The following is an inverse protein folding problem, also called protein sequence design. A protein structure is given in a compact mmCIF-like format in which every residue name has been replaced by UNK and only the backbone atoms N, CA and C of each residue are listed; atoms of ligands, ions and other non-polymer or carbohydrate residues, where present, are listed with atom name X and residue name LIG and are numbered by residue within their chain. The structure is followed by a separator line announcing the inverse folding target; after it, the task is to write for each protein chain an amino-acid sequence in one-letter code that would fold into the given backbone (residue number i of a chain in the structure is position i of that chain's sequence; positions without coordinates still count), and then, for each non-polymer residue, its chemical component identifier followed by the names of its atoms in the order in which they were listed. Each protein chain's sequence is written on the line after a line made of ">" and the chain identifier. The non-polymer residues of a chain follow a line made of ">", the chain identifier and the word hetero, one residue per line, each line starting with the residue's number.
data_IF_653408136335
#
_entry.id   IF_653408136335
#
_cell.length_a   1.000
_cell.length_b   1.000
_cell.length_c   1.000
_cell.angle_alpha   90.00
_cell.angle_beta   90.00
_cell.angle_gamma   90.00
#
_symmetry.space_group_name_H-M   'P 1'
#
loop_
_entity.id
_entity.type
_entity.pdbx_description
1 polymer ?
#
# COMPACT_ATOMS: atom_id res chain seq x y z
N UNK A 1 -44.16 -12.15 28.43
CA UNK A 1 -43.01 -12.77 27.65
C UNK A 1 -42.49 -12.61 26.45
N UNK A 2 -41.77 -12.05 26.42
CA UNK A 2 -40.85 -11.72 25.15
C UNK A 2 -39.43 -12.63 25.48
N UNK A 3 -39.36 -13.06 24.57
CA UNK A 3 -37.90 -13.89 24.26
C UNK A 3 -37.09 -13.14 23.77
N UNK A 4 -36.18 -12.33 24.82
CA UNK A 4 -35.40 -11.71 23.65
C UNK A 4 -33.93 -13.17 23.17
N UNK A 5 -34.24 -13.20 22.02
CA UNK A 5 -33.29 -13.59 21.27
C UNK A 5 -31.74 -13.11 21.49
N UNK A 6 -30.57 -13.18 22.27
CA UNK A 6 -29.28 -13.02 22.04
C UNK A 6 -28.69 -13.25 21.25
N UNK A 7 -28.42 -12.36 19.91
CA UNK A 7 -27.52 -12.91 18.87
C UNK A 7 -26.59 -12.44 19.56
N UNK A 8 -25.16 -13.57 20.05
CA UNK A 8 -23.74 -13.71 20.08
C UNK A 8 -23.05 -13.20 18.72
N UNK A 9 -22.75 -12.37 18.56
CA UNK A 9 -21.47 -11.99 17.68
C UNK A 9 -20.60 -13.23 17.70
N UNK A 10 -20.12 -13.82 16.19
CA UNK A 10 -19.55 -14.76 16.31
C UNK A 10 -17.73 -14.70 16.67
N UNK A 11 -17.30 -13.14 16.64
CA UNK A 11 -15.94 -12.73 16.38
C UNK A 11 -15.54 -12.08 17.47
N UNK A 12 -15.59 -12.69 18.29
CA UNK A 12 -15.37 -12.49 20.05
C UNK A 12 -14.56 -12.95 20.52
N UNK A 13 -13.19 -13.59 20.15
CA UNK A 13 -12.16 -14.14 20.57
C UNK A 13 -11.26 -13.21 21.18
N UNK A 14 -11.66 -13.14 22.73
CA UNK A 14 -10.78 -12.60 23.33
C UNK A 14 -9.42 -13.41 23.52
N UNK A 15 -8.63 -12.93 22.52
CA UNK A 15 -7.42 -14.03 22.03
C UNK A 15 -6.11 -12.95 23.42
N UNK A 16 -6.28 -14.21 24.50
CA UNK A 16 -5.22 -13.24 25.18
C UNK A 16 -3.73 -12.77 24.58
N UNK A 17 -3.74 -10.88 24.84
CA UNK A 17 -2.55 -11.03 24.09
C UNK A 17 -1.35 -11.55 24.06
N UNK A 18 -0.98 -12.15 25.20
CA UNK A 18 0.35 -12.72 25.26
C UNK A 18 0.43 -14.19 24.49
N UNK A 19 -0.45 -14.84 24.45
CA UNK A 19 -1.01 -16.02 23.02
C UNK A 19 -0.48 -15.44 21.97
N UNK A 20 -0.88 -14.08 21.71
CA UNK A 20 -0.60 -13.74 20.19
C UNK A 20 0.53 -13.06 20.28
N UNK A 21 1.28 -12.35 21.38
CA UNK A 21 2.74 -11.77 21.14
C UNK A 21 3.53 -13.25 21.07
N UNK A 22 3.42 -14.05 21.80
CA UNK A 22 4.41 -15.14 21.85
C UNK A 22 4.08 -15.85 20.57
N UNK A 23 2.99 -16.32 19.73
CA UNK A 23 3.42 -16.27 18.35
C UNK A 23 3.45 -15.96 17.24
N UNK A 24 3.33 -14.66 17.71
CA UNK A 24 4.12 -13.32 15.95
C UNK A 24 5.43 -12.59 16.46
N UNK A 25 5.91 -13.15 17.86
CA UNK A 25 7.09 -12.23 17.86
C UNK A 25 7.89 -12.05 17.44
N UNK A 26 8.00 -12.90 16.22
CA UNK A 26 9.22 -13.01 15.29
C UNK A 26 8.93 -12.23 13.97
N UNK A 27 7.83 -11.69 14.13
CA UNK A 27 7.54 -10.23 13.17
C UNK A 27 7.47 -9.07 13.88
N UNK A 28 8.01 -9.14 14.98
CA UNK A 28 8.42 -8.11 16.09
C UNK A 28 9.94 -6.95 15.14
N UNK A 29 10.91 -7.49 14.76
CA UNK A 29 12.12 -6.36 13.87
C UNK A 29 11.44 -6.22 12.44
N UNK A 30 10.25 -6.51 12.02
CA UNK A 30 9.75 -6.14 10.97
C UNK A 30 8.96 -4.99 11.12
N UNK A 31 7.82 -5.26 12.02
CA UNK A 31 6.87 -3.84 12.53
C UNK A 31 8.01 -2.55 12.96
N UNK A 32 9.05 -2.98 13.48
CA UNK A 32 9.61 -1.83 13.87
C UNK A 32 10.36 -1.29 12.19
N UNK A 33 10.46 -1.73 11.59
CA UNK A 33 10.88 -1.22 10.21
C UNK A 33 9.78 -0.29 9.80
N UNK A 34 8.48 -0.29 10.04
CA UNK A 34 7.45 0.81 9.64
C UNK A 34 7.21 1.38 10.99
N UNK A 35 7.46 1.19 11.92
CA UNK A 35 7.55 2.08 13.13
C UNK A 35 7.27 3.76 12.79
N UNK A 36 6.22 4.61 13.24
CA UNK A 36 5.88 5.94 12.66
C UNK A 36 5.93 6.33 10.71
N UNK A 37 5.82 4.74 10.36
CA UNK A 37 5.98 5.24 8.74
C UNK A 37 3.82 5.01 8.54
N UNK A 38 3.87 4.23 9.65
CA UNK A 38 2.15 3.93 9.25
C UNK A 38 1.02 4.71 10.02
N UNK A 39 -0.04 5.41 9.01
CA UNK A 39 -0.99 6.07 10.21
C UNK A 39 -2.45 5.34 10.08
N UNK A 40 -3.92 5.12 11.01
CA UNK A 40 -4.78 4.45 10.34
C UNK A 40 -5.82 6.22 10.70
N UNK A 41 -5.55 7.10 9.69
CA UNK A 41 -6.56 8.15 10.08
C UNK A 41 -7.16 8.66 9.07
N UNK A 42 -6.55 8.04 7.94
CA UNK A 42 -7.03 9.28 6.47
C UNK A 42 -8.35 8.66 6.15
N UNK A 43 -9.53 9.53 6.17
CA UNK A 43 -10.56 9.23 5.49
C UNK A 43 -11.14 9.31 4.06
N UNK A 44 -10.96 8.36 3.65
CA UNK A 44 -11.22 8.09 2.23
C UNK A 44 -13.04 7.77 2.22
N UNK A 45 -13.99 8.88 1.11
CA UNK A 45 -15.11 7.93 0.76
C UNK A 45 -15.41 7.29 0.23
N UNK A 46 -15.93 6.25 0.34
CA UNK A 46 -16.13 4.28 -0.51
C UNK A 46 -16.49 5.22 -1.93
N UNK A 47 -15.92 4.25 -2.84
CA UNK A 47 -16.18 4.44 -4.28
C UNK A 47 -17.83 3.69 -4.37
N UNK A 48 -18.72 5.16 -4.41
CA UNK A 48 -20.26 5.32 -4.44
C UNK A 48 -21.37 6.23 -4.31
N UNK A 49 -22.31 6.54 -4.67
CA UNK A 49 -22.88 7.26 -4.77
C UNK A 49 -23.55 7.55 -2.99
N UNK A 50 -23.27 6.66 -2.07
CA UNK A 50 -23.56 6.84 -1.02
C UNK A 50 -22.62 6.37 0.23
N UNK A 51 -21.43 7.05 -0.22
CA UNK A 51 -19.73 6.63 0.18
C UNK A 51 -20.07 6.91 1.48
N UNK A 52 -19.79 5.73 2.27
CA UNK A 52 -19.31 6.20 3.63
C UNK A 52 -18.13 5.97 3.72
N UNK A 53 -17.60 7.02 4.43
CA UNK A 53 -16.39 7.50 5.50
C UNK A 53 -15.88 5.98 5.25
N UNK A 54 -14.91 5.76 5.34
CA UNK A 54 -13.83 4.71 5.34
C UNK A 54 -12.17 4.88 5.50
N UNK A 55 -11.51 4.88 6.98
CA UNK A 55 -10.49 4.52 7.32
C UNK A 55 -9.54 4.28 6.55
N UNK A 56 -8.38 4.53 6.53
CA UNK A 56 -7.28 3.63 5.09
C UNK A 56 -5.92 3.98 6.55
N UNK A 57 -5.24 2.73 5.80
CA UNK A 57 -4.05 2.72 6.22
C UNK A 57 -3.09 3.96 5.20
N UNK A 58 -2.60 4.40 6.00
CA UNK A 58 -1.66 5.75 4.60
C UNK A 58 -0.18 5.32 5.43
N UNK A 59 0.83 4.61 4.29
CA UNK A 59 2.13 4.34 4.93
C UNK A 59 3.29 5.46 3.87
N UNK A 60 3.88 5.79 4.99
CA UNK A 60 4.65 6.78 4.16
C UNK A 60 6.32 5.81 3.87
N UNK A 61 6.50 5.69 2.74
CA UNK A 61 7.31 4.46 2.47
C UNK A 61 8.96 5.44 2.50
N UNK A 62 10.02 5.10 2.77
CA UNK A 62 11.53 5.29 2.32
C UNK A 62 11.39 6.47 0.76
N UNK A 63 11.65 7.36 1.00
CA UNK A 63 11.96 8.47 -0.13
C UNK A 63 13.67 8.70 -0.26
N UNK A 64 13.69 8.47 -1.33
CA UNK A 64 15.45 8.79 -2.31
C UNK A 64 15.64 9.75 -1.60
N UNK A 65 15.39 11.12 -1.70
CA UNK A 65 16.03 12.29 -1.19
C UNK A 65 16.08 12.66 0.03
N UNK A 66 16.19 11.40 1.06
CA UNK A 66 16.60 11.69 2.78
C UNK A 66 17.62 10.58 2.86
N UNK A 67 18.54 9.88 1.61
CA UNK A 67 19.08 8.96 1.87
C UNK A 67 20.91 9.69 0.60
N UNK A 68 21.68 9.24 1.66
CA UNK A 68 22.69 9.69 1.13
C UNK A 68 23.67 9.10 -0.32
N UNK A 69 23.03 7.35 0.66
CA UNK A 69 23.46 5.92 -0.11
C UNK A 69 22.32 5.98 -0.61
N UNK A 70 22.39 4.90 -2.22
CA UNK A 70 21.38 4.29 -3.04
C UNK A 70 21.25 2.83 -2.05
N UNK A 71 22.50 1.97 -2.20
CA UNK A 71 22.40 1.09 -1.28
C UNK A 71 21.72 0.83 0.12
N UNK A 72 21.71 1.53 1.39
CA UNK A 72 21.00 2.16 1.88
C UNK A 72 19.55 2.37 1.76
N UNK A 73 18.83 2.94 0.35
CA UNK A 73 18.12 3.30 -0.06
C UNK A 73 17.01 2.25 -0.09
N UNK A 74 17.83 1.86 -1.04
CA UNK A 74 17.15 0.22 -1.63
C UNK A 74 17.16 -0.75 -0.70
N UNK A 75 17.81 -0.85 0.35
CA UNK A 75 17.54 -2.04 1.33
C UNK A 75 16.39 -1.64 2.39
N UNK A 76 16.34 -0.38 2.62
CA UNK A 76 15.26 0.48 3.72
C UNK A 76 13.89 0.24 2.80
N UNK A 77 13.85 0.60 1.51
CA UNK A 77 12.46 0.51 0.96
C UNK A 77 12.21 -1.14 0.68
N UNK A 78 12.84 -1.73 0.19
CA UNK A 78 12.84 -3.67 -0.19
C UNK A 78 12.02 -3.67 1.40
N UNK A 79 12.82 -3.61 2.53
CA UNK A 79 12.50 -3.62 3.85
C UNK A 79 10.48 -3.43 4.14
N UNK A 80 11.16 -1.81 3.70
CA UNK A 80 9.35 -1.91 4.44
C UNK A 80 8.04 -2.46 3.33
N UNK A 81 8.78 -2.50 1.80
CA UNK A 81 7.60 -3.73 0.93
C UNK A 81 7.17 -4.67 1.54
N UNK A 82 8.43 -5.61 1.50
CA UNK A 82 8.51 -7.03 2.11
C UNK A 82 7.88 -6.89 3.78
N UNK A 83 7.83 -5.86 4.67
CA UNK A 83 6.83 -5.74 5.90
C UNK A 83 6.03 -5.61 5.51
N UNK A 84 5.07 -4.94 4.46
CA UNK A 84 3.97 -4.36 4.40
C UNK A 84 3.18 -5.57 4.03
N UNK A 85 3.85 -6.54 2.92
CA UNK A 85 3.65 -8.20 2.24
C UNK A 85 3.61 -8.91 3.58
N UNK A 86 3.89 -8.97 4.46
CA UNK A 86 4.36 -9.97 5.71
C UNK A 86 2.95 -9.78 6.50
N UNK A 87 2.80 -8.45 6.71
CA UNK A 87 1.68 -7.85 7.80
C UNK A 87 0.56 -8.23 6.92
N UNK A 88 0.40 -7.88 5.65
CA UNK A 88 -0.90 -8.17 4.91
C UNK A 88 -1.11 -9.79 5.06
N UNK A 89 0.17 -10.77 4.78
CA UNK A 89 0.04 -11.87 4.90
C UNK A 89 -0.64 -12.40 6.40
N UNK A 90 -0.48 -12.12 7.55
CA UNK A 90 -1.23 -11.49 8.97
C UNK A 90 -2.45 -11.64 9.12
N UNK A 91 -2.36 -10.55 8.25
CA UNK A 91 -4.14 -9.98 8.22
C UNK A 91 -5.31 -11.08 7.32
N UNK A 92 -4.72 -11.83 6.34
CA UNK A 92 -5.23 -12.21 5.77
C UNK A 92 -5.35 -14.45 6.47
N UNK A 93 -4.75 -14.21 7.41
CA UNK A 93 -4.56 -15.53 8.09
C UNK A 93 -5.13 -15.24 9.80
N UNK A 94 -5.21 -14.01 10.09
CA UNK A 94 -5.61 -13.62 11.75
C UNK A 94 -5.58 -12.47 11.69
N UNK A 95 -6.96 -11.86 12.02
CA UNK A 95 -7.19 -10.51 11.99
C UNK A 95 -6.98 -9.98 13.73
N UNK A 96 -6.73 -10.62 14.73
CA UNK A 96 -6.38 -10.20 15.86
C UNK A 96 -5.21 -10.04 15.76
N UNK A 97 -4.58 -10.67 15.75
CA UNK A 97 -2.73 -10.61 14.83
C UNK A 97 -2.58 -9.39 14.64
N UNK A 98 -2.71 -9.42 13.41
CA UNK A 98 -2.85 -7.96 12.49
C UNK A 98 -3.18 -6.67 13.23
N UNK A 99 -4.06 -6.88 13.95
CA UNK A 99 -4.47 -5.60 14.94
C UNK A 99 -3.58 -5.38 16.11
N UNK A 100 -3.02 -6.09 16.76
CA UNK A 100 -2.39 -6.54 17.79
C UNK A 100 -1.15 -5.85 17.73
N UNK A 101 -0.16 -6.58 16.21
CA UNK A 101 0.80 -6.04 15.12
C UNK A 101 0.85 -4.11 15.16
N UNK A 102 -0.04 -4.46 14.51
CA UNK A 102 -0.31 -2.57 13.90
C UNK A 102 -0.34 -1.71 15.94
N UNK A 103 -1.03 -2.17 16.94
CA UNK A 103 -1.23 -1.05 17.53
C UNK A 103 0.08 -1.35 18.23
N UNK A 104 0.68 -2.59 18.42
CA UNK A 104 1.69 -2.64 19.39
C UNK A 104 2.71 -2.02 19.30
N UNK A 105 3.39 -2.72 17.91
CA UNK A 105 4.58 -2.68 17.49
C UNK A 105 4.87 -2.13 16.62
N UNK A 106 3.66 -1.65 15.49
CA UNK A 106 3.93 -0.47 14.00
C UNK A 106 3.24 0.92 14.98
N UNK A 107 2.44 0.93 16.39
CA UNK A 107 2.30 1.98 17.28
C UNK A 107 1.09 2.81 16.54
N UNK A 108 0.30 2.30 15.38
CA UNK A 108 -0.96 2.42 14.75
C UNK A 108 -2.00 2.78 16.10
N UNK A 109 -2.69 4.60 16.11
CA UNK A 109 -3.60 3.96 17.07
C UNK A 109 -5.01 3.84 16.20
N UNK A 110 -5.51 3.09 17.35
CA UNK A 110 -6.98 2.67 16.38
C UNK A 110 -7.86 2.80 17.43
N UNK A 111 -7.62 3.43 18.14
CA UNK A 111 -9.19 4.30 19.13
C UNK A 111 -9.19 3.47 20.12
N UNK A 112 -10.20 3.60 21.04
CA UNK A 112 -10.02 3.05 22.28
C UNK A 112 -10.59 1.98 22.45
N UNK A 113 -10.63 0.91 23.21
CA UNK A 113 -11.00 -0.13 23.14
C UNK A 113 -12.54 -0.01 23.59
N UNK A 114 -13.62 -1.12 23.21
CA UNK A 114 -15.16 -0.74 23.16
C UNK A 114 -15.79 0.44 22.31
N UNK A 115 -14.77 1.26 21.76
CA UNK A 115 -15.00 2.00 20.15
C UNK A 115 -15.33 1.92 19.11
N UNK A 116 -15.77 1.73 18.23
CA UNK A 116 -16.62 1.69 16.90
C UNK A 116 -14.93 1.80 16.30
N UNK A 117 -14.16 2.33 16.03
CA UNK A 117 -12.66 2.44 15.59
C UNK A 117 -12.64 1.35 15.59
N UNK A 118 -11.95 0.55 17.02
CA UNK A 118 -11.61 -0.82 17.54
C UNK A 118 -12.17 -1.88 16.69
N UNK A 119 -13.54 -1.93 16.68
CA UNK A 119 -14.77 -2.97 16.54
C UNK A 119 -14.93 -3.15 14.82
N UNK A 120 -14.39 -2.21 14.49
CA UNK A 120 -14.19 -2.09 12.87
C UNK A 120 -12.80 -3.18 12.63
N UNK A 121 -13.28 -4.58 11.27
CA UNK A 121 -12.32 -4.94 10.86
C UNK A 121 -11.33 -4.15 9.76
N UNK A 122 -10.02 -4.48 9.70
CA UNK A 122 -9.00 -3.54 9.17
C UNK A 122 -8.43 -4.16 7.98
N UNK A 123 -8.84 -4.03 6.88
CA UNK A 123 -8.10 -4.51 5.71
C UNK A 123 -6.80 -4.31 5.22
N UNK A 124 -5.88 -4.79 5.05
CA UNK A 124 -4.63 -4.48 4.12
C UNK A 124 -5.04 -4.47 3.05
N UNK A 125 -5.26 -2.66 3.09
CA UNK A 125 -4.83 -1.81 1.86
C UNK A 125 -4.41 -0.43 2.75
N UNK A 126 -3.77 -0.14 1.30
CA UNK A 126 -2.44 0.91 2.00
C UNK A 126 -3.07 2.11 0.82
N UNK A 127 -2.58 3.12 1.00
CA UNK A 127 -2.29 4.44 0.52
C UNK A 127 -0.62 5.10 0.64
N UNK A 128 -0.01 4.46 -0.32
CA UNK A 128 0.96 4.59 -0.28
C UNK A 128 1.57 6.04 -0.64
N UNK A 129 2.55 6.97 0.39
CA UNK A 129 2.68 8.15 0.04
C UNK A 129 4.97 8.12 -0.09
N UNK A 130 4.48 7.69 -1.65
CA UNK A 130 5.99 7.74 -1.91
C UNK A 130 6.30 9.66 -3.10
N UNK A 131 7.96 8.93 -2.81
CA UNK A 131 8.41 9.70 -3.94
C UNK A 131 8.33 9.44 -5.52
N UNK A 132 7.64 10.39 -6.50
CA UNK A 132 7.66 9.92 -7.74
C UNK A 132 8.85 10.62 -8.70
N UNK A 133 9.66 10.78 -8.40
CA UNK A 133 11.38 11.09 -8.80
C UNK A 133 11.88 9.83 -9.53
N UNK A 134 12.47 10.21 -10.86
CA UNK A 134 12.76 9.43 -11.88
C UNK A 134 13.87 8.97 -11.02
N UNK A 135 14.36 8.34 -11.57
CA UNK A 135 16.32 7.81 -11.28
C UNK A 135 17.27 8.81 -12.32
N UNK A 136 18.38 9.66 -12.06
CA UNK A 136 18.76 10.61 -12.77
C UNK A 136 19.65 9.37 -13.70
N UNK A 137 19.30 8.65 -14.68
CA UNK A 137 20.44 8.10 -15.29
C UNK A 137 21.04 8.77 -16.41
N UNK A 138 22.22 9.29 -15.55
CA UNK A 138 23.34 9.62 -16.43
C UNK A 138 23.74 8.69 -17.55
N UNK A 139 22.89 8.47 -19.00
CA UNK A 139 23.00 7.91 -20.14
C UNK A 139 22.57 6.30 -20.25
N UNK A 140 21.59 6.62 -21.74
CA UNK A 140 21.12 5.22 -21.90
C UNK A 140 19.39 5.68 -22.05
N UNK A 141 18.94 6.22 -22.54
CA UNK A 141 17.36 5.63 -22.88
C UNK A 141 17.43 4.26 -23.44
N UNK A 142 16.72 3.57 -22.55
CA UNK A 142 15.78 2.23 -22.86
C UNK A 142 15.38 1.78 -21.73
N UNK A 143 15.20 1.69 -20.29
CA UNK A 143 14.31 1.93 -19.52
C UNK A 143 13.80 2.57 -18.06
N UNK A 144 12.14 2.89 -18.45
CA UNK A 144 11.48 3.82 -17.41
C UNK A 144 11.95 2.62 -15.85
N UNK A 145 12.63 3.51 -15.39
CA UNK A 145 13.01 3.11 -14.02
C UNK A 145 12.23 3.98 -12.86
N UNK A 146 11.91 3.65 -11.86
CA UNK A 146 10.72 4.25 -10.89
C UNK A 146 10.43 3.58 -9.63
N UNK A 147 10.62 4.40 -8.36
CA UNK A 147 10.39 3.54 -7.36
C UNK A 147 8.82 3.51 -7.15
N UNK A 148 8.14 3.72 -7.86
CA UNK A 148 6.88 3.17 -7.60
C UNK A 148 6.36 1.45 -9.12
N UNK A 149 7.28 1.84 -9.95
CA UNK A 149 7.60 0.34 -10.60
C UNK A 149 8.05 -0.64 -9.84
N UNK A 150 9.31 -0.20 -9.03
CA UNK A 150 10.19 -1.43 -8.42
C UNK A 150 9.02 -1.75 -6.89
N UNK A 151 8.22 -0.47 -6.52
CA UNK A 151 7.18 -1.55 -5.50
C UNK A 151 6.09 -2.44 -6.55
N UNK A 152 5.45 -2.08 -7.27
CA UNK A 152 4.56 -2.81 -8.19
C UNK A 152 4.90 -3.77 -8.82
N UNK A 153 6.07 -3.74 -9.51
CA UNK A 153 6.32 -4.58 -10.41
C UNK A 153 6.75 -6.27 -10.34
N UNK A 154 7.19 -6.15 -10.86
CA UNK A 154 7.40 -8.22 -11.28
C UNK A 154 8.71 -8.17 -10.33
N UNK A 155 9.61 -7.10 -9.66
CA UNK A 155 10.66 -7.24 -8.82
C UNK A 155 10.10 -7.67 -7.46
N UNK A 156 9.23 -7.28 -7.22
CA UNK A 156 8.17 -8.07 -5.84
C UNK A 156 8.30 -9.51 -5.50
N UNK A 157 8.71 -10.24 -6.93
CA UNK A 157 8.61 -11.85 -6.99
C UNK A 157 10.12 -12.02 -7.20
N UNK A 158 11.10 -11.28 -7.92
CA UNK A 158 12.25 -11.74 -8.12
C UNK A 158 13.57 -11.34 -7.07
N UNK A 159 13.12 -10.19 -6.51
CA UNK A 159 13.85 -9.27 -5.50
C UNK A 159 13.21 -9.39 -4.11
N UNK A 160 13.26 -10.95 -3.74
CA UNK A 160 13.24 -11.43 -2.20
C UNK A 160 14.38 -11.79 -1.23
N UNK A 161 13.84 -11.13 -0.12
CA UNK A 161 14.95 -11.70 0.74
C UNK A 161 14.66 -13.18 1.65
N UNK A 162 16.06 -14.09 1.67
CA UNK A 162 15.67 -15.08 2.80
C UNK A 162 14.48 -14.68 4.18
N UNK A 163 15.26 -13.56 4.37
CA UNK A 163 14.22 -13.36 5.79
C UNK A 163 12.79 -13.44 5.88
N UNK A 164 12.40 -12.99 4.44
CA UNK A 164 11.19 -12.54 4.05
C UNK A 164 10.37 -13.95 3.80
N UNK A 165 11.04 -14.47 3.08
CA UNK A 165 10.43 -16.41 2.81
C UNK A 165 10.34 -16.92 3.95
N UNK A 166 11.25 -16.59 4.80
CA UNK A 166 11.27 -17.83 6.01
C UNK A 166 9.97 -17.03 6.80
N UNK A 167 9.56 -16.00 7.21
CA UNK A 167 8.46 -15.01 7.53
C UNK A 167 7.04 -15.68 6.46
N UNK A 168 6.88 -15.48 5.27
CA UNK A 168 5.77 -15.98 5.12
C UNK A 168 5.68 -17.75 5.36
N UNK A 169 6.87 -18.43 5.27
CA UNK A 169 6.86 -19.74 5.46
C UNK A 169 6.11 -19.98 7.22
N UNK A 170 6.53 -19.40 7.49
CA UNK A 170 5.99 -19.55 9.60
C UNK A 170 4.58 -18.84 9.32
N UNK A 171 4.18 -17.80 8.25
CA UNK A 171 2.86 -17.14 8.51
C UNK A 171 1.91 -18.49 7.94
N UNK A 172 2.21 -18.88 6.88
CA UNK A 172 1.53 -20.47 6.40
C UNK A 172 1.15 -21.22 6.94
N UNK A 173 2.25 -21.66 7.97
CA UNK A 173 2.55 -22.81 8.88
C UNK A 173 1.61 -22.46 9.88
N UNK A 174 1.57 -21.19 10.36
CA UNK A 174 0.49 -20.77 11.63
C UNK A 174 -1.25 -20.56 11.31
N UNK A 175 -1.36 -20.28 9.65
CA UNK A 175 -2.75 -20.20 8.89
C UNK A 175 -2.97 -21.97 8.78
N UNK A 176 -3.20 -22.49 9.37
CA UNK A 176 -2.69 -24.36 9.36
C UNK A 176 -4.23 -24.53 8.69
N UNK A 177 -4.43 -25.18 7.72
CA UNK A 177 -5.14 -26.08 7.07
C UNK A 177 -6.67 -25.64 7.12
N UNK A 178 -7.29 -25.03 7.97
CA UNK A 178 -8.73 -24.83 8.22
C UNK A 178 -10.18 -23.88 7.66
N UNK A 179 -8.99 -23.48 6.71
CA UNK A 179 -10.54 -23.00 5.50
C UNK A 179 -10.07 -22.77 4.21
N UNK A 180 -9.22 -23.06 3.19
CA UNK A 180 -8.80 -23.30 1.99
C UNK A 180 -7.95 -24.13 1.81
N UNK A 181 -7.91 -25.45 2.36
CA UNK A 181 -7.43 -26.74 1.43
C UNK A 181 -7.60 -26.76 -0.31
N UNK A 182 -7.35 -26.15 -0.84
CA UNK A 182 -7.28 -26.00 -2.53
C UNK A 182 -6.92 -25.21 -3.25
N UNK A 183 -6.24 -23.97 -2.91
CA UNK A 183 -5.30 -23.08 -3.32
C UNK A 183 -4.70 -22.17 -3.02
N UNK A 184 -2.89 -22.27 -3.31
CA UNK A 184 -2.09 -21.32 -3.21
C UNK A 184 -2.66 -20.43 -3.70
N UNK A 185 -3.32 -19.40 -2.51
CA UNK A 185 -3.81 -18.12 -2.57
C UNK A 185 -2.61 -17.23 -2.75
N UNK A 186 -2.50 -16.42 -4.07
CA UNK A 186 -1.58 -14.92 -4.10
C UNK A 186 -2.51 -14.06 -3.16
N UNK A 187 -1.65 -13.54 -2.23
CA UNK A 187 -2.60 -12.29 -1.33
C UNK A 187 -2.19 -11.20 -2.12
N UNK A 188 -3.18 -10.74 -3.32
CA UNK A 188 -3.62 -9.48 -3.70
C UNK A 188 -3.88 -8.47 -3.13
N UNK A 189 -2.46 -7.15 -2.54
CA UNK A 189 -2.61 -6.20 -1.66
C UNK A 189 -2.91 -5.32 -2.38
N UNK A 190 -4.25 -4.48 -2.19
CA UNK A 190 -4.21 -3.23 -3.20
C UNK A 190 -3.54 -2.59 -2.51
N UNK A 191 -3.06 -1.14 -3.41
CA UNK A 191 -2.23 -0.33 -2.75
C UNK A 191 -2.85 0.80 -3.54
N UNK A 192 -3.17 1.89 -3.52
CA UNK A 192 -3.29 3.67 -3.85
C UNK A 192 -2.09 4.56 -3.74
N UNK A 193 -1.36 5.01 -4.76
CA UNK A 193 -0.90 5.96 -4.61
C UNK A 193 -1.54 7.73 -4.02
N UNK A 194 -1.01 7.97 -2.98
CA UNK A 194 -1.52 9.70 -2.30
C UNK A 194 -0.47 10.29 -3.10
N UNK A 195 -1.19 10.91 -4.56
CA UNK A 195 0.08 12.28 -4.60
C UNK A 195 -0.65 13.95 -4.01
N UNK A 196 0.17 14.63 -3.18
CA UNK A 196 0.20 15.66 -2.53
C UNK A 196 0.84 16.79 -3.41
N UNK A 197 0.16 17.57 -4.23
CA UNK A 197 1.19 18.86 -4.35
C UNK A 197 1.63 19.33 -3.46
N UNK A 198 2.59 20.01 -3.36
CA UNK A 198 3.45 20.90 -2.53
C UNK A 198 3.32 22.10 -3.07
N UNK A 199 3.72 23.30 -1.99
CA UNK A 199 3.33 24.75 -2.50
C UNK A 199 4.37 25.14 -3.12
N UNK A 200 4.13 25.93 -3.96
CA UNK A 200 5.10 26.51 -5.17
C UNK A 200 6.44 27.12 -4.47
N UNK A 201 6.09 27.87 -3.38
CA UNK A 201 7.67 28.36 -2.84
C UNK A 201 8.23 27.38 -2.05
N UNK A 202 8.11 25.92 -2.30
CA UNK A 202 9.69 25.43 -2.08
C UNK A 202 10.75 25.32 -3.36
N UNK A 203 11.85 25.61 -2.57
CA UNK A 203 13.22 26.02 -3.44
C UNK A 203 13.31 25.04 -4.49
N UNK A 204 12.45 23.74 -4.35
CA UNK A 204 12.41 22.93 -5.68
C UNK A 204 11.22 23.48 -6.38
N UNK A 205 11.14 23.70 -7.50
CA UNK A 205 9.64 24.50 -7.94
C UNK A 205 9.26 22.93 -8.25
N UNK A 206 7.95 23.07 -7.81
CA UNK A 206 6.97 21.62 -8.17
C UNK A 206 6.42 21.74 -9.47
N UNK A 207 6.85 20.69 -9.83
CA UNK A 207 6.02 20.47 -11.00
C UNK A 207 5.04 19.20 -11.25
N UNK A 208 3.92 20.10 -10.29
CA UNK A 208 2.66 18.72 -10.34
C UNK A 208 2.44 17.92 -11.78
N UNK A 209 2.77 18.27 -12.50
CA UNK A 209 2.19 17.80 -14.02
C UNK A 209 3.06 16.90 -14.04
N UNK A 210 4.32 16.69 -14.31
CA UNK A 210 5.50 16.40 -14.81
C UNK A 210 5.53 15.03 -14.08
N UNK A 211 4.98 15.25 -12.17
CA UNK A 211 4.81 13.68 -11.91
C UNK A 211 3.54 13.21 -11.55
N UNK A 212 2.62 13.53 -11.94
CA UNK A 212 1.57 12.90 -12.79
C UNK A 212 2.05 11.88 -13.73
N UNK A 213 2.53 12.83 -15.04
CA UNK A 213 3.03 12.09 -15.95
C UNK A 213 3.37 10.51 -15.72
N UNK A 214 4.69 11.10 -14.84
CA UNK A 214 5.80 9.57 -14.23
C UNK A 214 4.50 8.54 -13.74
N UNK A 215 3.73 9.22 -13.07
CA UNK A 215 3.13 7.80 -12.44
C UNK A 215 2.21 7.15 -13.17
N UNK A 216 1.78 8.38 -14.74
CA UNK A 216 1.06 7.74 -15.56
C UNK A 216 1.85 6.55 -16.47
N UNK A 217 3.55 6.74 -16.57
CA UNK A 217 4.42 6.09 -17.41
C UNK A 217 4.42 4.67 -16.53
N UNK A 218 4.71 5.14 -15.15
CA UNK A 218 4.48 3.38 -14.45
C UNK A 218 3.47 2.88 -13.99
N UNK A 219 2.67 3.11 -13.98
CA UNK A 219 1.47 1.90 -14.27
C UNK A 219 1.40 1.51 -15.44
N UNK A 220 1.87 1.76 -17.03
CA UNK A 220 1.57 1.21 -18.02
C UNK A 220 2.99 0.01 -17.67
N UNK A 221 4.36 1.12 -17.63
CA UNK A 221 5.47 -0.07 -17.05
C UNK A 221 5.07 -1.57 -16.45
N UNK A 222 4.44 -1.09 -15.43
CA UNK A 222 4.14 -2.51 -14.28
C UNK A 222 3.04 -2.96 -14.98
N UNK A 223 1.91 -2.81 -15.99
CA UNK A 223 0.82 -3.82 -16.20
C UNK A 223 1.85 -4.59 -17.20
N UNK A 224 2.43 -3.87 -17.88
CA UNK A 224 3.31 -4.53 -19.33
C UNK A 224 4.39 -5.68 -18.18
N UNK A 225 5.20 -5.43 -17.87
CA UNK A 225 5.80 -6.58 -16.49
C UNK A 225 4.98 -7.47 -16.50
N UNK A 226 4.30 -7.32 -15.85
CA UNK A 226 3.23 -8.31 -15.21
C UNK A 226 2.65 -9.43 -16.56
N UNK A 227 2.44 -8.63 -17.68
CA UNK A 227 1.93 -9.14 -18.89
C UNK A 227 2.86 -10.20 -19.36
N UNK A 228 3.96 -9.40 -19.41
CA UNK A 228 5.43 -10.63 -19.84
C UNK A 228 5.70 -11.33 -18.79
N UNK A 229 6.06 -11.43 -18.36
CA UNK A 229 5.87 -12.13 -16.71
C UNK A 229 5.27 -13.31 -16.78
N UNK A 230 3.64 -13.21 -16.80
CA UNK A 230 3.09 -13.84 -16.71
C UNK A 230 2.62 -15.01 -18.14
N UNK A 231 3.27 -14.45 -19.27
CA UNK A 231 3.42 -15.09 -20.30
C UNK A 231 4.88 -16.16 -19.94
N UNK A 232 5.55 -15.76 -19.75
CA UNK A 232 6.83 -16.38 -19.34
C UNK A 232 6.75 -17.85 -18.45
N UNK A 233 5.56 -17.84 -17.16
CA UNK A 233 5.47 -18.53 -16.24
C UNK A 233 4.45 -19.76 -16.76
N UNK A 234 3.38 -19.53 -17.84
CA UNK A 234 2.55 -20.31 -18.70
C UNK A 234 3.76 -21.36 -19.44
N UNK A 235 4.78 -20.24 -20.21
CA UNK A 235 5.57 -21.41 -21.39
C UNK A 235 6.41 -22.06 -20.53
N UNK A 236 6.21 -21.66 -19.07
CA UNK A 236 7.86 -22.41 -18.25
C UNK A 236 6.93 -23.65 -17.48
N UNK A 237 5.63 -23.51 -17.28
CA UNK A 237 4.35 -24.76 -16.35
C UNK A 237 5.35 -24.74 -14.92
N UNK A 238 5.60 -23.14 -14.45
CA UNK A 238 6.18 -23.00 -13.03
C UNK A 238 5.19 -22.49 -12.81
N UNK A 239 4.16 -23.14 -11.66
CA UNK A 239 3.30 -22.90 -10.28
C UNK A 239 4.33 -22.14 -9.55
N UNK A 240 3.91 -20.92 -8.80
CA UNK A 240 4.64 -20.66 -7.61
C UNK A 240 4.12 -21.62 -6.32
N UNK A 241 4.96 -22.38 -6.23
CA UNK A 241 4.86 -23.33 -5.09
C UNK A 241 4.58 -23.13 -3.43
N UNK A 242 4.82 -21.31 -3.08
CA UNK A 242 4.51 -20.60 -2.31
C UNK A 242 3.60 -19.70 -1.58
N UNK A 243 3.08 -19.25 -1.00
CA UNK A 243 2.44 -18.04 -0.21
C UNK A 243 3.14 -17.20 -1.19
N UNK A 244 2.32 -16.16 -1.68
CA UNK A 244 2.81 -15.40 -2.77
C UNK A 244 1.92 -14.00 -2.06
N UNK A 245 2.55 -12.52 -1.66
CA UNK A 245 2.14 -11.70 -1.65
C UNK A 245 2.13 -10.16 -3.04
N UNK A 246 1.80 -10.04 -3.31
CA UNK A 246 1.44 -8.77 -4.68
C UNK A 246 0.74 -7.73 -4.51
N UNK A 247 0.91 -6.93 -4.26
CA UNK A 247 1.19 -5.07 -4.29
C UNK A 247 0.18 -5.16 -6.09
N UNK A 248 -0.53 -4.62 -5.62
CA UNK A 248 -1.99 -4.76 -7.13
C UNK A 248 -2.34 -2.97 -6.87
N UNK A 249 -1.45 -2.23 -7.68
CA UNK A 249 -1.65 -0.68 -7.88
C UNK A 249 -2.82 -0.46 -8.27
N UNK A 250 -3.89 0.29 -7.97
CA UNK A 250 -4.77 0.73 -7.73
C UNK A 250 -5.04 2.13 -8.29
N UNK A 251 -6.34 2.44 -8.70
CA UNK A 251 -6.35 4.13 -9.48
C UNK A 251 -6.14 5.30 -8.25
N UNK A 252 -5.12 6.27 -8.30
CA UNK A 252 -4.56 6.83 -7.63
C UNK A 252 -5.01 7.96 -7.29
N UNK A 253 -4.75 8.57 -5.82
CA UNK A 253 -5.54 9.94 -5.40
C UNK A 253 -4.49 10.72 -5.31
N UNK A 254 -5.18 12.09 -6.32
CA UNK A 254 -4.64 13.02 -6.44
C UNK A 254 -5.40 14.26 -5.52
N UNK A 255 -4.56 15.12 -4.78
CA UNK A 255 -4.41 16.24 -3.78
C UNK A 255 -4.05 17.76 -4.12
N UNK A 256 -4.85 18.57 -4.68
CA UNK A 256 -4.09 19.68 -5.20
C UNK A 256 -4.67 20.68 -4.58
N UNK A 257 -5.49 20.67 -3.31
CA UNK A 257 -6.06 21.31 -2.56
C UNK A 257 -5.40 22.48 -1.84
N UNK A 258 -3.59 22.52 -2.04
CA UNK A 258 -2.76 23.52 -2.18
C UNK A 258 -2.31 24.18 -2.72
N UNK A 259 -2.57 23.98 -4.27
CA UNK A 259 -2.24 24.08 -5.11
C UNK A 259 -3.65 25.20 -5.92
N UNK A 260 -3.14 26.72 -6.49
CA UNK A 260 -3.84 27.24 -7.50
C UNK A 260 -3.96 26.71 -8.49
N UNK A 261 -5.20 26.35 -8.99
CA UNK A 261 -5.65 25.66 -10.58
C UNK A 261 -5.08 26.77 -11.73
N UNK A 262 -4.48 26.64 -12.74
CA UNK A 262 -4.26 27.24 -13.98
C UNK A 262 -4.36 26.67 -15.33
N UNK A 263 -4.64 27.14 -15.90
CA UNK A 263 -5.09 26.70 -17.65
C UNK A 263 -4.14 25.45 -18.00
N UNK A 264 -2.92 25.52 -17.77
CA UNK A 264 -1.82 24.58 -18.05
C UNK A 264 -2.01 23.24 -17.56
N UNK A 265 -2.34 23.45 -16.27
CA UNK A 265 -2.82 22.06 -15.39
C UNK A 265 -4.11 21.24 -16.54
N UNK A 266 -5.21 22.64 -16.42
CA UNK A 266 -6.29 21.72 -16.99
C UNK A 266 -6.14 20.85 -18.54
N UNK A 267 -5.26 21.69 -19.03
CA UNK A 267 -4.95 21.17 -20.44
C UNK A 267 -4.10 19.36 -20.29
N UNK A 268 -3.66 19.43 -18.88
CA UNK A 268 -2.85 18.17 -19.05
C UNK A 268 -3.65 17.39 -18.05
N UNK A 269 -4.31 18.06 -17.37
CA UNK A 269 -5.15 16.86 -16.18
C UNK A 269 -6.40 16.15 -17.54
N UNK A 270 -6.72 16.63 -18.51
CA UNK A 270 -7.61 16.61 -19.94
C UNK A 270 -6.72 15.31 -20.70
N UNK A 271 -5.54 15.77 -20.99
CA UNK A 271 -4.86 14.62 -21.50
C UNK A 271 -4.34 13.64 -21.15
N UNK A 272 -3.80 13.19 -19.12
CA UNK A 272 -4.08 12.48 -18.52
C UNK A 272 -5.05 11.28 -18.41
N UNK A 273 -6.22 12.24 -18.75
CA UNK A 273 -7.47 11.20 -18.41
C UNK A 273 -7.56 10.87 -19.73
N UNK A 274 -7.06 11.97 -20.80
CA UNK A 274 -7.82 10.99 -21.94
C UNK A 274 -7.04 9.77 -22.53
N UNK A 275 -5.40 9.76 -21.77
CA UNK A 275 -4.40 8.78 -22.17
C UNK A 275 -4.70 7.54 -21.32
N UNK A 276 -5.70 7.46 -20.38
CA UNK A 276 -6.96 6.67 -19.81
C UNK A 276 -5.53 6.51 -18.69
N UNK A 277 -5.27 7.39 -17.87
CA UNK A 277 -4.72 7.39 -16.24
C UNK A 277 -5.65 7.60 -15.80
N UNK A 278 -5.65 6.40 -14.84
CA UNK A 278 -6.85 6.22 -13.47
C UNK A 278 -6.47 6.56 -12.04
N UNK A 279 -7.80 7.34 -11.96
CA UNK A 279 -7.78 8.21 -10.76
C UNK A 279 -8.87 7.97 -9.63
N UNK A 280 -8.91 7.21 -8.46
CA UNK A 280 -10.12 7.26 -8.07
C UNK A 280 -10.81 8.36 -6.89
N UNK A 281 -9.53 9.52 -6.66
CA UNK A 281 -10.36 10.84 -6.52
C UNK A 281 -9.23 11.75 -6.99
N UNK A 282 -9.74 13.14 -7.33
CA UNK A 282 -9.18 14.20 -7.42
C UNK A 282 -9.30 15.75 -6.63
N UNK A 283 -8.60 16.46 -5.62
CA UNK A 283 -9.41 17.46 -5.08
C UNK A 283 -8.70 18.36 -5.70
N UNK A 284 -9.64 19.72 -6.15
CA UNK A 284 -8.88 21.25 -6.71
C UNK A 284 -9.55 22.05 -5.63
N UNK A 285 -8.43 22.56 -5.23
CA UNK A 285 -9.07 24.38 -5.12
C UNK A 285 -9.25 24.96 -6.02
N UNK A 286 -10.26 25.79 -5.60
CA UNK A 286 -10.56 27.20 -6.55
C UNK A 286 -10.53 28.33 -6.17
N UNK A 287 -9.63 29.25 -5.97
CA UNK A 287 -9.25 30.82 -5.50
C UNK A 287 -10.09 31.77 -6.36
N UNK A 288 -11.19 32.41 -5.88
CA UNK A 288 -11.84 32.75 -6.18
C UNK A 288 -11.76 34.59 -5.92
N UNK A 289 -11.19 35.18 -6.73
CA UNK A 289 -10.50 36.53 -6.13
C UNK A 289 -12.02 37.10 -6.37
N UNK A 290 -12.42 37.97 -5.25
CA UNK A 290 -13.30 39.00 -4.52
C UNK A 290 -13.30 40.36 -5.60
N UNK A 291 -13.86 40.47 -6.43
CA UNK A 291 -13.49 41.99 -7.36
C UNK A 291 -14.51 42.85 -6.11
#
# INVERSE_FOLDING_TARGET
>A
MEATWGFETPWRIDRNDEAVETTWSFLEPWCNALSRRIDYNHVEYGDGPRGVQKRRLVVTLPMRKFYSDEEDFRTKFQQARETLALLSAVAHVDQAAWKYLLSKHCGVSLGKEGGGKNEEEIPARFLAVLDVNEKYQEQGEEAFDSDLVDFCGVSQWENQSEAFCDGLEKIAALGGSSQRRGKQEEVRIPIRVLYRARHPFSEIGDRPVDELVKIARAEKVIKAQWEAYKQNLVVQNTEPHRLQCTFVLKPMIVDFSNYAINPGMTEILETLVSDNVRFSHLSLSLQLDSN
#
